data_IF_422522901447
#
_entry.id   IF_422522901447
#
_cell.length_a   1.000
_cell.length_b   1.000
_cell.length_c   1.000
_cell.angle_alpha   90.00
_cell.angle_beta   90.00
_cell.angle_gamma   90.00
#
_symmetry.space_group_name_H-M   'P 1'
#
loop_
_entity.id
_entity.type
_entity.pdbx_description
1 polymer ?
#
# COMPACT_ATOMS: atom_id res chain seq x y z
N UNK A 1 -20.92 19.16 5.59
CA UNK A 1 -21.96 18.13 6.36
C UNK A 1 -23.45 18.39 6.37
N UNK A 2 -23.63 19.60 6.78
CA UNK A 2 -24.92 19.68 6.60
C UNK A 2 -25.91 19.43 5.19
N UNK A 3 -25.32 20.10 3.71
CA UNK A 3 -25.70 20.08 2.40
C UNK A 3 -25.16 18.29 2.34
N UNK A 4 -24.81 18.25 3.02
CA UNK A 4 -24.55 16.29 2.59
C UNK A 4 -25.55 15.69 3.22
N UNK A 5 -26.21 16.00 4.38
CA UNK A 5 -27.41 14.96 5.09
C UNK A 5 -28.47 15.59 4.49
N UNK A 6 -28.49 16.51 3.76
CA UNK A 6 -30.02 16.73 3.10
C UNK A 6 -29.64 16.23 1.63
N UNK A 7 -28.97 15.79 0.95
CA UNK A 7 -29.04 15.29 -0.09
C UNK A 7 -29.11 13.64 -0.50
N UNK A 8 -28.72 13.35 1.11
CA UNK A 8 -28.71 12.20 0.70
C UNK A 8 -30.12 11.51 1.99
N UNK A 9 -30.51 12.24 2.57
CA UNK A 9 -32.25 12.25 3.40
C UNK A 9 -33.03 11.80 1.69
N UNK A 10 -33.32 12.00 0.66
CA UNK A 10 -34.32 12.23 -0.53
C UNK A 10 -33.72 10.46 -1.45
N UNK A 11 -32.56 10.24 -1.56
CA UNK A 11 -31.72 9.49 -2.39
C UNK A 11 -31.56 8.44 -1.37
N UNK A 12 -30.81 8.35 -0.28
CA UNK A 12 -30.49 7.37 0.52
C UNK A 12 -30.16 7.64 1.69
N UNK A 13 -31.53 7.36 2.87
CA UNK A 13 -31.90 7.73 3.87
C UNK A 13 -30.96 6.49 4.77
N UNK A 14 -30.50 5.84 4.46
CA UNK A 14 -29.60 4.82 5.19
C UNK A 14 -28.47 5.20 5.86
N UNK A 15 -27.31 6.04 4.85
CA UNK A 15 -26.25 6.88 5.10
C UNK A 15 -26.66 8.16 6.04
N UNK A 16 -27.63 8.49 5.54
CA UNK A 16 -27.47 10.08 6.92
C UNK A 16 -27.75 9.07 8.08
N UNK A 17 -28.37 7.81 8.76
CA UNK A 17 -27.50 7.40 10.13
C UNK A 17 -25.93 7.94 10.04
N UNK A 18 -25.31 7.33 9.45
CA UNK A 18 -23.82 7.43 9.39
C UNK A 18 -23.17 8.82 9.78
N UNK A 19 -24.12 9.62 8.98
CA UNK A 19 -23.72 10.57 9.07
C UNK A 19 -23.58 11.27 10.55
N UNK A 20 -24.92 10.69 11.08
CA UNK A 20 -25.14 11.53 12.44
C UNK A 20 -24.36 10.67 13.16
N UNK A 21 -23.95 9.16 13.27
CA UNK A 21 -22.98 8.44 14.21
C UNK A 21 -22.28 8.97 14.13
N UNK A 22 -21.22 9.38 13.08
CA UNK A 22 -19.82 9.62 12.95
C UNK A 22 -19.91 11.52 13.42
N UNK A 23 -20.77 12.08 13.48
CA UNK A 23 -20.98 13.19 14.13
C UNK A 23 -20.80 12.98 15.83
N UNK A 24 -22.11 12.54 16.27
CA UNK A 24 -21.76 12.32 17.11
C UNK A 24 -20.37 11.43 18.03
N UNK A 25 -19.93 10.90 17.49
CA UNK A 25 -18.55 10.33 17.86
C UNK A 25 -17.27 10.90 17.48
N UNK A 26 -17.48 11.83 16.63
CA UNK A 26 -16.31 12.67 16.67
C UNK A 26 -16.01 13.57 17.95
N UNK A 27 -17.54 14.24 17.71
CA UNK A 27 -17.51 15.48 19.07
C UNK A 27 -17.05 15.00 20.30
N UNK A 28 -18.00 13.29 20.49
CA UNK A 28 -17.55 12.24 21.96
C UNK A 28 -15.91 12.54 22.16
N UNK A 29 -15.27 12.24 20.76
CA UNK A 29 -13.62 11.84 20.70
C UNK A 29 -12.92 13.01 21.10
N UNK A 30 -13.43 14.58 20.63
CA UNK A 30 -12.79 15.79 20.89
C UNK A 30 -13.27 16.26 22.07
N UNK A 31 -14.00 16.19 22.75
CA UNK A 31 -14.52 16.75 24.10
C UNK A 31 -13.87 15.82 25.46
N UNK A 32 -13.87 14.41 25.12
CA UNK A 32 -12.61 13.21 25.96
C UNK A 32 -11.35 14.01 26.01
N UNK A 33 -10.83 14.11 24.41
CA UNK A 33 -9.37 14.87 24.50
C UNK A 33 -8.77 15.97 25.74
N UNK A 34 -9.89 16.88 25.17
CA UNK A 34 -9.92 18.00 25.56
C UNK A 34 -10.02 17.85 27.14
N UNK A 35 -11.34 17.23 27.29
CA UNK A 35 -11.46 16.92 29.31
C UNK A 35 -10.20 16.66 29.90
N UNK A 36 -9.10 15.71 29.01
CA UNK A 36 -8.15 14.97 29.75
C UNK A 36 -7.00 15.51 29.38
N UNK A 37 -6.46 16.77 28.88
CA UNK A 37 -5.74 17.67 28.24
C UNK A 37 -5.61 18.83 29.66
N UNK A 38 -7.31 19.45 29.27
CA UNK A 38 -7.08 21.00 29.72
C UNK A 38 -7.85 21.13 31.32
N UNK A 39 -8.54 20.12 31.75
CA UNK A 39 -9.85 20.14 32.56
C UNK A 39 -9.55 18.91 33.53
N UNK A 40 -7.72 17.82 33.38
CA UNK A 40 -7.55 17.17 34.46
C UNK A 40 -6.71 17.48 35.44
N UNK A 41 -6.17 16.99 36.10
CA UNK A 41 -5.25 17.57 37.49
C UNK A 41 -3.83 17.48 36.66
N UNK A 42 -2.96 18.76 37.14
CA UNK A 42 -1.70 18.57 36.57
C UNK A 42 -0.92 17.51 37.03
N UNK A 43 -0.10 16.95 36.12
CA UNK A 43 0.97 15.77 36.27
C UNK A 43 2.18 16.42 36.62
N UNK A 44 2.65 15.35 37.13
CA UNK A 44 4.73 15.41 37.12
C UNK A 44 4.78 16.29 35.99
N UNK A 45 5.05 15.84 34.72
CA UNK A 45 5.02 16.42 33.62
C UNK A 45 4.68 17.76 33.43
N UNK A 46 4.05 18.16 33.35
CA UNK A 46 2.92 19.26 33.18
C UNK A 46 2.64 20.56 34.02
N UNK A 47 3.21 20.09 35.36
CA UNK A 47 3.54 20.81 36.89
C UNK A 47 3.97 22.26 36.37
N UNK A 48 5.18 22.14 35.17
CA UNK A 48 5.74 23.61 35.36
C UNK A 48 6.01 24.08 33.25
N UNK A 49 4.85 23.92 33.06
CA UNK A 49 4.82 24.45 31.76
C UNK A 49 4.65 25.80 31.21
N UNK A 50 5.48 26.33 30.58
CA UNK A 50 5.05 28.05 30.43
C UNK A 50 4.02 27.67 28.71
N UNK A 51 3.78 28.97 28.51
CA UNK A 51 2.95 28.96 27.05
C UNK A 51 3.56 28.66 26.44
N UNK A 52 3.25 28.21 24.92
CA UNK A 52 3.84 28.83 23.80
C UNK A 52 4.56 30.49 23.32
N UNK A 53 5.52 30.02 22.34
CA UNK A 53 6.63 31.01 22.15
C UNK A 53 5.83 31.90 21.01
N UNK A 54 5.81 33.18 21.16
CA UNK A 54 4.74 34.10 19.89
C UNK A 54 4.65 33.21 18.75
N UNK A 55 5.83 33.02 18.24
CA UNK A 55 6.36 32.32 16.78
C UNK A 55 5.45 31.60 16.25
N UNK A 56 4.45 30.81 17.75
CA UNK A 56 4.19 29.70 17.07
C UNK A 56 2.33 29.85 17.69
N UNK A 57 2.24 30.76 18.65
CA UNK A 57 1.37 31.71 18.67
C UNK A 57 0.54 32.39 18.18
N UNK A 58 1.41 32.52 16.90
CA UNK A 58 0.69 33.74 15.94
C UNK A 58 -0.30 32.93 15.00
N UNK A 59 0.03 31.95 14.09
CA UNK A 59 -0.68 31.05 13.51
C UNK A 59 -1.57 30.51 14.06
N UNK A 60 -1.53 29.91 15.09
CA UNK A 60 -2.79 29.49 15.84
C UNK A 60 -4.00 29.90 16.25
N UNK A 61 -3.57 31.60 16.72
CA UNK A 61 -4.54 32.50 16.70
C UNK A 61 -5.21 33.20 15.82
N UNK A 62 -4.49 33.23 14.56
CA UNK A 62 -4.63 33.92 13.33
C UNK A 62 -5.90 32.81 12.50
N UNK A 63 -5.27 31.34 12.40
CA UNK A 63 -6.44 30.36 11.77
C UNK A 63 -7.46 30.26 12.82
N UNK A 64 -7.43 30.57 14.29
CA UNK A 64 -8.66 30.63 14.80
C UNK A 64 -9.92 32.18 14.60
N UNK A 65 -9.11 33.44 14.07
CA UNK A 65 -10.21 34.33 13.69
C UNK A 65 -10.57 34.23 12.68
N UNK A 66 -10.09 33.10 11.63
CA UNK A 66 -10.17 33.24 10.33
C UNK A 66 -11.42 31.65 10.47
N UNK A 67 -11.62 30.82 11.13
CA UNK A 67 -12.48 29.86 11.56
C UNK A 67 -13.93 30.41 12.06
N UNK A 68 -13.75 31.65 12.94
CA UNK A 68 -14.42 32.44 13.21
C UNK A 68 -15.38 33.31 12.33
N UNK A 69 -14.79 33.49 11.71
CA UNK A 69 -15.00 34.87 10.42
C UNK A 69 -15.33 33.89 9.49
N UNK A 70 -15.18 32.80 8.93
CA UNK A 70 -15.66 32.27 8.20
C UNK A 70 -17.21 31.87 7.36
N UNK A 71 -18.02 31.80 8.17
CA UNK A 71 -19.30 31.67 8.25
C UNK A 71 -19.82 33.12 7.55
N UNK A 72 -19.04 34.15 8.09
CA UNK A 72 -19.85 35.30 7.67
C UNK A 72 -19.00 35.93 6.43
N UNK A 73 -18.12 35.61 6.23
CA UNK A 73 -17.38 35.75 4.59
C UNK A 73 -18.28 35.01 3.88
N UNK A 74 -18.59 33.19 4.20
CA UNK A 74 -19.62 32.64 3.27
C UNK A 74 -20.71 33.33 2.93
N UNK A 75 -21.35 34.09 3.74
CA UNK A 75 -22.69 34.87 3.57
C UNK A 75 -22.53 36.00 2.67
N UNK A 76 -21.64 37.33 3.21
CA UNK A 76 -21.26 38.22 1.99
C UNK A 76 -21.16 37.81 1.14
N UNK A 77 -20.13 36.70 0.61
CA UNK A 77 -19.62 36.76 -0.71
C UNK A 77 -20.63 35.98 -1.66
N UNK A 78 -22.39 35.64 -0.84
CA UNK A 78 -22.58 34.62 -1.50
C UNK A 78 -22.51 33.38 -2.37
N UNK A 79 -21.58 32.55 -1.59
CA UNK A 79 -20.48 31.56 -2.10
C UNK A 79 -21.31 30.00 -2.35
N UNK A 80 -22.72 30.24 -1.87
CA UNK A 80 -23.67 29.51 -1.74
C UNK A 80 -24.53 29.71 -2.88
N UNK A 81 -24.71 29.56 -3.47
CA UNK A 81 -25.51 29.37 -4.87
C UNK A 81 -26.97 29.09 -4.74
N UNK A 82 -28.22 29.92 -4.63
CA UNK A 82 -29.31 29.36 -3.76
C UNK A 82 -30.42 28.62 -5.08
N UNK A 83 -29.65 27.96 -6.69
CA UNK A 83 -30.46 27.87 -7.25
C UNK A 83 -31.13 26.17 -7.35
N UNK A 84 -30.54 25.09 -6.18
CA UNK A 84 -30.55 23.75 -6.38
C UNK A 84 -31.58 23.59 -4.97
N UNK A 85 -31.88 24.30 -4.09
CA UNK A 85 -32.21 24.42 -2.65
C UNK A 85 -33.34 23.87 -2.36
N UNK A 86 -34.52 23.49 -2.86
CA UNK A 86 -35.76 23.11 -2.37
C UNK A 86 -36.28 21.88 -1.41
N UNK A 87 -35.28 20.96 -1.92
CA UNK A 87 -35.17 19.60 -1.32
C UNK A 87 -34.11 19.48 -0.29
N UNK A 88 -32.75 21.01 0.02
CA UNK A 88 -32.19 21.43 0.77
C UNK A 88 -32.63 21.63 2.42
N UNK A 89 -34.26 22.14 2.27
CA UNK A 89 -34.51 23.51 3.28
C UNK A 89 -35.30 22.22 4.28
N UNK A 90 -34.91 21.15 4.80
CA UNK A 90 -34.92 20.29 5.40
C UNK A 90 -34.53 21.09 6.97
N UNK A 91 -34.58 22.02 7.56
CA UNK A 91 -34.90 22.28 9.24
C UNK A 91 -34.16 21.56 10.01
N UNK A 92 -35.44 19.91 9.78
CA UNK A 92 -35.41 18.98 10.81
C UNK A 92 -33.72 18.25 10.53
N UNK A 93 -32.90 17.81 9.54
CA UNK A 93 -32.16 17.42 9.80
C UNK A 93 -30.89 18.29 9.77
N UNK A 94 -30.61 19.39 10.03
CA UNK A 94 -29.91 20.64 10.90
C UNK A 94 -30.13 20.35 11.70
N UNK A 95 -31.29 19.94 12.52
CA UNK A 95 -31.45 20.11 14.21
C UNK A 95 -30.85 19.10 14.50
N UNK A 96 -31.54 17.70 13.50
CA UNK A 96 -31.10 16.39 14.48
C UNK A 96 -29.31 16.20 14.17
N UNK A 97 -28.75 16.97 13.34
CA UNK A 97 -27.42 17.03 13.15
C UNK A 97 -26.54 18.02 14.50
N UNK A 98 -27.12 19.09 14.37
CA UNK A 98 -26.56 19.81 16.20
C UNK A 98 -26.68 18.77 17.53
N UNK A 99 -28.18 17.91 17.12
CA UNK A 99 -28.39 17.79 18.40
C UNK A 99 -27.18 16.18 18.57
N UNK A 100 -27.40 15.94 17.69
CA UNK A 100 -26.11 14.73 17.34
C UNK A 100 -25.02 14.91 18.06
N UNK A 101 -24.12 15.77 17.61
CA UNK A 101 -22.71 16.56 18.16
C UNK A 101 -23.40 16.97 19.41
N UNK A 102 -24.53 18.01 20.20
CA UNK A 102 -24.53 18.07 21.70
C UNK A 102 -24.91 16.91 22.02
N UNK A 103 -25.66 15.92 21.68
CA UNK A 103 -25.25 14.19 22.41
C UNK A 103 -24.00 13.83 22.70
N UNK A 104 -23.21 13.86 21.62
CA UNK A 104 -21.87 13.69 21.84
C UNK A 104 -20.80 14.15 22.78
N UNK A 105 -21.17 15.57 22.54
CA UNK A 105 -20.52 16.31 23.66
C UNK A 105 -20.85 16.33 24.82
N UNK A 106 -22.20 15.92 25.31
CA UNK A 106 -23.24 15.77 26.58
C UNK A 106 -22.43 14.59 27.14
N UNK A 107 -22.31 13.31 26.65
CA UNK A 107 -21.94 11.68 26.90
C UNK A 107 -19.90 12.28 27.36
N UNK A 108 -19.08 13.03 26.02
CA UNK A 108 -18.40 12.88 26.64
C UNK A 108 -17.56 13.40 27.74
N UNK A 109 -18.67 14.78 28.06
CA UNK A 109 -18.49 15.75 29.11
C UNK A 109 -19.00 14.88 30.93
N UNK A 110 -19.64 13.89 30.57
CA UNK A 110 -20.62 13.54 31.77
C UNK A 110 -19.66 11.82 32.00
N UNK A 111 -19.19 11.27 30.86
CA UNK A 111 -18.53 9.84 31.23
C UNK A 111 -17.45 9.80 32.11
N UNK A 112 -17.27 8.84 32.75
CA UNK A 112 -16.22 8.60 33.84
C UNK A 112 -15.05 8.55 33.41
N UNK A 113 -13.43 9.67 33.30
CA UNK A 113 -12.76 9.08 32.83
C UNK A 113 -11.61 8.49 34.08
N UNK A 114 -11.60 7.06 34.61
CA UNK A 114 -10.64 6.31 34.37
C UNK A 114 -9.13 6.79 34.12
N UNK A 115 -8.23 7.46 34.77
CA UNK A 115 -6.47 8.23 34.71
C UNK A 115 -5.86 6.69 34.49
N UNK A 116 -6.30 5.77 35.66
CA UNK A 116 -5.08 4.62 35.69
C UNK A 116 -5.74 3.60 35.12
N UNK A 117 -5.68 3.28 33.48
CA UNK A 117 -5.94 1.80 32.78
C UNK A 117 -6.51 0.94 33.21
N UNK A 118 -7.55 1.13 33.63
CA UNK A 118 -9.33 0.76 33.58
C UNK A 118 -9.47 0.05 32.83
N UNK A 119 -8.84 -0.66 32.64
CA UNK A 119 -9.77 -2.06 31.70
C UNK A 119 -10.75 -2.64 31.88
N UNK A 120 -12.02 -2.83 30.90
CA UNK A 120 -13.16 -3.19 31.53
C UNK A 120 -13.03 -4.12 31.86
N UNK A 121 -13.26 -4.66 33.54
CA UNK A 121 -13.49 -6.41 33.65
C UNK A 121 -14.67 -6.82 33.14
N UNK A 122 -15.44 -6.56 32.18
CA UNK A 122 -16.18 -7.82 31.54
C UNK A 122 -15.79 -7.60 30.16
N UNK A 123 -15.83 -8.74 29.53
CA UNK A 123 -14.99 -9.57 28.19
C UNK A 123 -15.84 -9.19 27.00
N UNK A 124 -16.97 -8.93 27.03
CA UNK A 124 -17.44 -8.15 25.60
C UNK A 124 -17.17 -6.72 25.59
N UNK A 125 -16.98 -6.28 26.49
CA UNK A 125 -16.61 -4.51 26.14
C UNK A 125 -15.33 -4.24 26.43
N UNK A 126 -14.54 -5.46 27.01
CA UNK A 126 -12.58 -5.30 26.88
C UNK A 126 -12.65 -5.94 25.43
N UNK A 127 -12.97 -6.78 24.81
CA UNK A 127 -12.90 -6.95 22.88
C UNK A 127 -13.18 -5.89 22.35
N UNK A 128 -14.48 -4.81 22.48
CA UNK A 128 -14.54 -4.25 21.87
C UNK A 128 -13.39 -3.10 22.01
N UNK A 129 -13.28 -2.68 23.14
CA UNK A 129 -12.41 -1.51 23.48
C UNK A 129 -10.90 -2.24 22.65
N UNK A 130 -10.54 -3.45 23.17
CA UNK A 130 -9.23 -3.52 22.75
C UNK A 130 -9.28 -3.24 21.04
N UNK A 131 -10.44 -3.75 20.45
CA UNK A 131 -10.43 -3.97 19.24
C UNK A 131 -10.21 -2.31 18.39
N UNK A 132 -10.96 -0.91 19.04
CA UNK A 132 -11.17 0.14 19.04
C UNK A 132 -9.67 0.78 19.37
N UNK A 133 -8.98 0.44 20.53
CA UNK A 133 -7.91 0.73 20.65
C UNK A 133 -6.55 0.85 20.07
N UNK A 134 -6.40 -0.48 19.49
CA UNK A 134 -5.44 -1.04 18.13
C UNK A 134 -5.41 -0.91 16.93
N UNK A 135 -6.79 0.72 16.66
CA UNK A 135 -6.99 0.84 15.56
C UNK A 135 -7.58 -0.44 14.25
N UNK A 136 -8.72 -1.39 14.91
CA UNK A 136 -9.03 -2.83 14.42
C UNK A 136 -8.28 -3.40 14.11
N UNK A 137 -6.76 -3.48 14.64
CA UNK A 137 -5.95 -4.70 14.17
C UNK A 137 -5.27 -4.15 12.51
N UNK A 138 -5.90 -3.46 12.41
CA UNK A 138 -5.26 -3.15 10.39
C UNK A 138 -4.18 -3.31 9.92
N UNK A 139 -3.08 -3.02 11.16
CA UNK A 139 -1.19 -3.13 10.58
C UNK A 139 -1.61 -4.76 10.52
N UNK A 140 -1.77 -5.46 11.63
CA UNK A 140 -1.59 -6.69 12.01
C UNK A 140 -2.16 -7.34 11.02
N UNK A 141 -3.04 -6.95 10.33
CA UNK A 141 -3.94 -7.57 8.73
C UNK A 141 -2.98 -7.60 7.91
N UNK A 142 -2.46 -5.87 7.55
CA UNK A 142 -1.55 -5.77 6.66
C UNK A 142 -0.73 -6.76 6.54
N UNK A 143 -0.06 -6.60 7.08
CA UNK A 143 1.49 -7.12 7.62
C UNK A 143 1.56 -8.84 7.72
N UNK A 144 0.12 -9.72 7.76
CA UNK A 144 0.26 -10.86 7.45
C UNK A 144 -0.28 -10.78 6.23
N UNK A 145 -1.51 -9.98 5.65
CA UNK A 145 -1.58 -10.41 4.27
C UNK A 145 -1.21 -9.86 3.33
N UNK A 146 -0.73 -8.79 3.09
CA UNK A 146 -0.07 -7.84 1.85
C UNK A 146 1.16 -8.05 1.86
N UNK A 147 2.12 -7.72 3.03
CA UNK A 147 3.51 -7.48 3.39
C UNK A 147 3.83 -8.95 3.22
N UNK A 148 3.12 -10.26 3.82
CA UNK A 148 3.41 -11.55 3.95
C UNK A 148 3.48 -12.39 2.12
N UNK A 149 2.28 -12.22 1.73
CA UNK A 149 2.50 -12.46 0.08
C UNK A 149 3.48 -11.98 -0.44
N UNK A 150 3.68 -10.85 -0.49
CA UNK A 150 4.83 -10.06 -1.46
C UNK A 150 6.11 -10.57 -1.21
N UNK A 151 6.64 -10.70 0.57
CA UNK A 151 7.57 -11.35 0.66
C UNK A 151 7.83 -12.74 0.15
N UNK A 152 6.78 -13.78 0.30
CA UNK A 152 6.85 -15.10 0.22
C UNK A 152 7.05 -15.07 -1.58
N UNK A 153 6.62 -14.29 -2.41
CA UNK A 153 7.03 -13.94 -3.83
C UNK A 153 8.00 -13.69 -4.10
N UNK A 154 8.97 -13.06 -3.57
CA UNK A 154 10.22 -12.30 -3.74
C UNK A 154 10.62 -13.17 -3.47
N UNK A 155 10.50 -13.87 -2.41
CA UNK A 155 11.60 -15.39 -2.16
C UNK A 155 11.59 -16.39 -2.74
N UNK A 156 10.56 -16.08 -3.51
CA UNK A 156 10.04 -17.59 -4.59
C UNK A 156 10.63 -17.45 -5.71
N UNK A 157 11.26 -16.13 -6.40
CA UNK A 157 11.39 -15.54 -7.24
C UNK A 157 12.82 -15.29 -7.55
N UNK A 158 13.27 -14.94 -6.02
CA UNK A 158 15.08 -14.85 -5.76
C UNK A 158 15.42 -16.51 -5.73
N UNK A 159 14.36 -17.18 -5.63
CA UNK A 159 15.17 -18.69 -5.34
C UNK A 159 15.15 -19.49 -6.68
N UNK A 160 14.17 -18.63 -7.57
CA UNK A 160 14.21 -19.25 -8.94
C UNK A 160 15.42 -18.62 -9.69
N UNK A 161 15.65 -17.59 -9.36
CA UNK A 161 16.77 -17.04 -10.50
C UNK A 161 17.93 -17.53 -10.07
N UNK A 162 18.47 -17.67 -8.57
CA UNK A 162 19.49 -18.13 -8.21
C UNK A 162 20.20 -19.49 -8.09
N UNK A 163 18.80 -20.46 -8.82
CA UNK A 163 18.86 -21.82 -8.25
C UNK A 163 18.47 -21.91 -10.04
N UNK A 164 17.52 -21.91 -10.71
CA UNK A 164 16.90 -22.21 -12.13
C UNK A 164 17.82 -21.41 -13.44
N UNK A 165 17.63 -20.25 -13.06
CA UNK A 165 18.26 -19.51 -14.23
C UNK A 165 20.22 -19.43 -14.10
N UNK A 166 20.15 -19.05 -13.14
CA UNK A 166 22.45 -19.14 -12.56
C UNK A 166 22.24 -20.62 -12.64
N UNK A 167 21.74 -21.61 -12.25
CA UNK A 167 22.40 -22.99 -12.65
C UNK A 167 22.47 -23.37 -14.08
N UNK A 168 21.26 -22.94 -15.07
CA UNK A 168 21.17 -23.11 -16.22
C UNK A 168 22.41 -22.37 -17.10
N UNK A 169 23.32 -21.33 -16.62
CA UNK A 169 24.45 -20.94 -17.32
C UNK A 169 25.57 -21.07 -16.69
N UNK A 170 25.32 -21.63 -15.15
CA UNK A 170 27.09 -22.20 -14.75
C UNK A 170 27.32 -23.66 -15.75
N UNK A 171 25.79 -24.45 -16.02
CA UNK A 171 25.70 -25.30 -16.76
C UNK A 171 26.17 -24.95 -17.96
N UNK A 172 25.95 -24.04 -18.87
CA UNK A 172 26.55 -23.91 -20.42
C UNK A 172 27.87 -23.13 -20.23
N UNK A 173 27.93 -22.79 -19.09
CA UNK A 173 30.02 -22.19 -18.97
C UNK A 173 30.68 -23.87 -18.42
N UNK A 174 30.23 -24.74 -17.75
CA UNK A 174 30.93 -26.10 -17.40
C UNK A 174 30.84 -27.09 -18.97
N UNK A 175 30.06 -26.80 -19.38
CA UNK A 175 30.20 -27.74 -21.08
C UNK A 175 31.06 -26.92 -21.79
N UNK A 176 31.19 -25.67 -21.83
CA UNK A 176 32.25 -24.96 -22.86
C UNK A 176 33.56 -25.28 -22.23
N UNK A 177 33.69 -25.21 -20.72
CA UNK A 177 35.35 -25.63 -20.05
C UNK A 177 35.36 -26.97 -20.81
N UNK A 178 34.51 -28.05 -20.31
CA UNK A 178 34.93 -29.71 -20.13
C UNK A 178 35.27 -29.78 -21.72
N UNK A 179 34.37 -29.22 -22.47
CA UNK A 179 34.73 -29.07 -24.13
C UNK A 179 36.08 -28.64 -24.46
N UNK A 180 36.36 -27.61 -24.40
CA UNK A 180 37.56 -27.02 -24.64
C UNK A 180 39.18 -27.58 -23.84
N UNK A 181 38.56 -28.43 -22.71
CA UNK A 181 39.70 -29.50 -21.76
C UNK A 181 39.95 -30.86 -22.96
N UNK A 182 38.70 -31.27 -22.73
CA UNK A 182 38.79 -32.53 -24.14
C UNK A 182 39.31 -31.98 -25.73
N UNK A 183 39.20 -30.86 -26.16
CA UNK A 183 39.69 -30.61 -27.01
C UNK A 183 41.11 -30.47 -27.05
N UNK A 184 41.64 -30.01 -26.28
CA UNK A 184 43.27 -29.98 -25.86
C UNK A 184 43.81 -31.42 -25.58
N UNK A 185 42.93 -32.42 -25.59
CA UNK A 185 43.71 -33.82 -25.31
C UNK A 185 44.07 -34.37 -26.94
N UNK A 186 43.36 -33.33 -27.73
CA UNK A 186 43.37 -33.97 -29.27
C UNK A 186 44.97 -33.72 -29.90
N UNK A 187 45.75 -33.11 -29.04
CA UNK A 187 46.91 -32.54 -29.59
C UNK A 187 47.91 -33.52 -28.94
N UNK A 188 48.44 -34.55 -28.94
CA UNK A 188 49.06 -35.64 -28.26
C UNK A 188 50.17 -35.40 -28.72
N UNK A 189 50.94 -34.33 -29.32
CA UNK A 189 52.53 -34.22 -29.43
C UNK A 189 53.45 -35.42 -30.80
N UNK A 190 52.28 -36.55 -31.18
CA UNK A 190 53.28 -37.14 -31.99
C UNK A 190 52.85 -36.78 -33.21
N UNK A 191 54.29 -36.51 -34.32
CA UNK A 191 54.11 -35.85 -35.71
C UNK A 191 53.42 -37.04 -36.41
N UNK A 192 53.14 -38.47 -36.50
CA UNK A 192 52.26 -39.13 -36.94
C UNK A 192 51.38 -39.09 -36.88
N UNK A 193 50.48 -38.78 -36.01
CA UNK A 193 48.81 -38.77 -35.57
C UNK A 193 48.55 -37.14 -36.50
N UNK A 194 49.21 -36.07 -36.76
CA UNK A 194 48.54 -34.93 -37.05
C UNK A 194 48.67 -35.16 -38.74
N UNK A 195 49.91 -36.10 -39.13
CA UNK A 195 49.69 -36.36 -41.03
C UNK A 195 48.70 -37.41 -40.95
N UNK A 196 48.27 -38.27 -40.21
CA UNK A 196 46.81 -39.18 -39.84
C UNK A 196 45.86 -37.91 -39.87
N UNK A 197 45.37 -37.02 -39.23
CA UNK A 197 44.24 -36.26 -39.49
C UNK A 197 44.46 -35.64 -40.69
N UNK A 198 45.62 -34.87 -41.37
CA UNK A 198 45.22 -33.95 -42.36
C UNK A 198 44.87 -35.38 -43.31
N UNK A 199 45.57 -36.25 -43.60
CA UNK A 199 45.07 -37.30 -45.01
C UNK A 199 43.57 -37.69 -44.82
N UNK A 200 43.24 -38.07 -43.27
CA UNK A 200 41.93 -38.38 -43.18
C UNK A 200 40.60 -36.95 -43.56
N UNK A 201 41.40 -35.98 -43.24
CA UNK A 201 40.46 -34.57 -43.26
C UNK A 201 40.54 -34.35 -45.07
N UNK A 202 41.39 -34.69 -45.67
CA UNK A 202 41.42 -34.93 -47.35
C UNK A 202 40.42 -35.42 -47.76
N UNK A 203 40.57 -36.92 -47.40
CA UNK A 203 39.71 -38.07 -48.12
C UNK A 203 38.40 -37.44 -47.93
N UNK A 204 37.19 -36.77 -46.76
CA UNK A 204 36.34 -36.60 -46.21
C UNK A 204 35.91 -35.32 -47.06
N UNK A 205 36.68 -34.12 -47.32
CA UNK A 205 36.77 -33.34 -47.97
C UNK A 205 36.37 -33.89 -49.46
N UNK A 206 37.40 -34.84 -50.10
CA UNK A 206 37.27 -35.00 -50.98
C UNK A 206 35.75 -36.20 -51.65
N UNK A 207 35.15 -36.97 -50.55
CA UNK A 207 34.01 -37.62 -50.72
C UNK A 207 33.46 -36.34 -50.58
N UNK A 208 32.66 -35.36 -49.96
CA UNK A 208 32.23 -34.62 -49.72
C UNK A 208 31.57 -34.37 -50.83
N UNK A 209 32.79 -33.53 -51.94
CA UNK A 209 32.64 -32.92 -52.86
C UNK A 209 31.92 -33.80 -53.94
N UNK A 210 32.55 -34.80 -54.11
CA UNK A 210 32.29 -35.83 -55.04
C UNK A 210 30.92 -36.27 -55.18
N UNK A 211 30.68 -36.07 -53.71
CA UNK A 211 29.04 -36.63 -53.29
C UNK A 211 28.30 -35.60 -53.67
N UNK A 212 28.47 -34.30 -53.95
CA UNK A 212 27.85 -33.19 -54.04
C UNK A 212 27.60 -33.04 -56.11
N UNK A 213 28.90 -32.87 -56.33
CA UNK A 213 29.33 -33.52 -58.31
C UNK A 213 28.47 -34.56 -58.52
N UNK A 214 28.10 -35.70 -58.23
CA UNK A 214 27.38 -36.71 -58.39
C UNK A 214 26.01 -36.46 -58.54
N UNK A 215 25.33 -35.66 -57.04
CA UNK A 215 24.27 -35.39 -56.96
C UNK A 215 23.91 -34.31 -58.02
N UNK A 216 24.71 -33.44 -58.13
CA UNK A 216 24.43 -32.48 -59.36
C UNK A 216 23.79 -32.93 -60.72
N UNK A 217 24.92 -34.32 -61.05
CA UNK A 217 24.95 -34.89 -62.32
C UNK A 217 23.59 -35.38 -62.31
N UNK A 218 22.84 -35.85 -61.31
CA UNK A 218 21.93 -36.67 -61.46
C UNK A 218 20.16 -35.80 -61.43
N UNK A 219 20.68 -34.61 -61.00
CA UNK A 219 19.62 -33.55 -61.21
C UNK A 219 19.30 -32.64 -61.89
N UNK A 220 20.76 -32.61 -63.29
CA UNK A 220 20.60 -32.37 -64.67
C UNK A 220 19.34 -33.12 -65.86
N UNK A 221 19.77 -34.40 -65.32
CA UNK A 221 19.09 -35.71 -65.86
C UNK A 221 17.88 -35.96 -65.62
N UNK A 222 17.06 -35.09 -64.75
CA UNK A 222 15.39 -35.39 -64.45
C UNK A 222 15.13 -34.43 -64.46
N UNK A 223 15.60 -33.23 -65.06
CA UNK A 223 14.52 -31.77 -65.44
C UNK A 223 14.56 -31.61 -66.98
N UNK A 224 15.05 -33.14 -67.77
CA UNK A 224 14.67 -32.81 -69.30
C UNK A 224 14.16 -33.95 -69.45
#
# INVERSE_FOLDING_TARGET
>A
MGEAVKAFWVTYPWQVVTFFLVNGVTAFGLTRVFRLVFLGKPQPKTRRTPEVIWSMALPMVALSVIVLLMPVLMKELNLLSPINYEYLNNLLAEILLVISGGIGCMVGALIYLPRTGSRSISLPVRFVQDLLAYDFYIDRLYRVTVVFTVSLLAKITAWIDLYIVDGAVNLVGLVAVISGQSLKYNVSGKSQFYVLTILLGIAVLATVISYELVIGHWSLFISK
#
